data_IF_127193185793
#
_entry.id   IF_127193185793
#
_cell.length_a   1.000
_cell.length_b   1.000
_cell.length_c   1.000
_cell.angle_alpha   90.00
_cell.angle_beta   90.00
_cell.angle_gamma   90.00
#
_symmetry.space_group_name_H-M   'P 1'
#
loop_
_entity.id
_entity.type
_entity.pdbx_description
1 polymer ?
#
# COMPACT_ATOMS: atom_id res chain seq x y z
N UNK A 1 -7.30 16.04 1.38
CA UNK A 1 -8.22 17.21 0.26
C UNK A 1 -9.34 16.70 0.71
N UNK A 2 -10.14 15.23 0.08
CA UNK A 2 -11.50 15.04 0.66
C UNK A 2 -11.89 15.45 2.25
N UNK A 3 -11.50 15.14 2.55
CA UNK A 3 -11.73 15.78 4.51
C UNK A 3 -12.01 17.36 4.15
N UNK A 4 -11.34 17.91 3.87
CA UNK A 4 -10.93 19.69 4.20
C UNK A 4 -12.69 19.72 3.34
N UNK A 5 -12.61 19.51 1.64
CA UNK A 5 -13.35 19.41 1.08
C UNK A 5 -15.00 19.45 1.35
N UNK A 6 -15.10 18.11 2.13
CA UNK A 6 -16.44 18.19 2.60
C UNK A 6 -16.89 18.91 4.10
N UNK A 7 -15.79 19.53 4.84
CA UNK A 7 -15.72 20.59 6.25
C UNK A 7 -16.27 21.90 5.58
N UNK A 8 -15.49 22.49 4.75
CA UNK A 8 -15.61 23.16 4.30
C UNK A 8 -16.64 23.74 3.25
N UNK A 9 -17.21 23.10 2.42
CA UNK A 9 -18.66 22.92 1.39
C UNK A 9 -19.25 22.23 2.45
N UNK A 10 -19.22 21.85 3.34
CA UNK A 10 -20.48 21.03 4.20
C UNK A 10 -20.98 20.10 3.50
N UNK A 11 -20.45 19.32 2.61
CA UNK A 11 -21.07 17.99 1.31
C UNK A 11 -21.74 17.42 2.34
N UNK A 12 -22.87 16.85 1.84
CA UNK A 12 -23.77 15.34 2.08
C UNK A 12 -22.91 14.24 1.60
N UNK A 13 -22.41 13.07 2.46
CA UNK A 13 -22.37 11.91 1.69
C UNK A 13 -22.28 11.34 0.32
N UNK A 14 -23.83 11.81 0.01
CA UNK A 14 -24.11 11.68 -1.71
C UNK A 14 -23.58 12.95 -2.35
N UNK A 15 -23.22 13.96 -2.37
CA UNK A 15 -22.37 15.16 -3.22
C UNK A 15 -21.21 14.75 -3.05
N UNK A 16 -20.25 13.79 -1.70
CA UNK A 16 -19.01 13.77 -1.56
C UNK A 16 -19.22 12.11 -2.72
N UNK A 17 -19.71 11.43 -2.61
CA UNK A 17 -19.62 10.27 -3.40
C UNK A 17 -19.84 10.63 -4.79
N UNK A 18 -20.23 11.58 -5.22
CA UNK A 18 -20.29 12.33 -6.38
C UNK A 18 -19.61 12.88 -7.13
N UNK A 19 -18.68 13.66 -6.47
CA UNK A 19 -17.55 14.34 -6.16
C UNK A 19 -16.22 13.08 -6.62
N UNK A 20 -15.86 12.45 -5.85
CA UNK A 20 -15.52 11.56 -5.38
C UNK A 20 -15.11 10.55 -6.75
N UNK A 21 -16.54 10.56 -7.15
CA UNK A 21 -16.52 9.22 -8.83
C UNK A 21 -16.62 10.72 -9.77
N UNK A 22 -16.69 11.86 -10.04
CA UNK A 22 -16.21 12.38 -10.80
C UNK A 22 -14.35 12.48 -10.98
N UNK A 23 -14.13 12.49 -9.86
CA UNK A 23 -12.56 12.90 -10.14
C UNK A 23 -11.57 11.17 -10.51
N UNK A 24 -12.42 10.63 -9.89
CA UNK A 24 -11.77 9.15 -10.17
C UNK A 24 -12.08 8.89 -11.88
N UNK A 25 -13.22 8.68 -12.34
CA UNK A 25 -13.62 9.62 -14.13
C UNK A 25 -12.37 10.26 -14.49
N UNK A 26 -12.19 11.41 -13.96
CA UNK A 26 -11.09 12.46 -14.55
C UNK A 26 -9.76 11.77 -14.18
N UNK A 27 -9.76 10.52 -13.79
CA UNK A 27 -8.28 9.85 -13.57
C UNK A 27 -8.41 9.21 -14.38
N UNK A 28 -9.45 8.74 -14.80
CA UNK A 28 -9.43 7.28 -15.83
C UNK A 28 -9.53 7.73 -17.07
N UNK A 29 -9.89 8.95 -17.38
CA UNK A 29 -9.81 9.67 -18.92
C UNK A 29 -8.46 10.24 -18.83
N UNK A 30 -8.06 10.78 -17.98
CA UNK A 30 -6.20 11.40 -18.11
C UNK A 30 -5.02 10.02 -18.29
N UNK A 31 -5.28 8.85 -17.88
CA UNK A 31 -4.61 7.83 -17.90
C UNK A 31 -4.66 7.35 -19.52
N UNK A 32 -6.10 7.00 -19.48
CA UNK A 32 -6.62 6.27 -20.82
C UNK A 32 -6.52 6.82 -22.25
N UNK A 33 -5.81 8.82 -22.00
CA UNK A 33 -5.68 9.27 -22.96
C UNK A 33 -4.18 9.27 -23.26
N UNK A 34 -3.53 8.83 -22.51
CA UNK A 34 -2.08 7.96 -22.35
C UNK A 34 -1.49 6.49 -22.62
N UNK A 35 -2.63 6.19 -23.24
CA UNK A 35 -2.96 4.47 -23.58
C UNK A 35 -2.42 3.55 -22.14
N UNK A 36 -3.01 4.60 -20.61
CA UNK A 36 -2.79 3.36 -19.78
C UNK A 36 -4.18 2.96 -19.19
N UNK A 37 -4.59 1.42 -18.98
CA UNK A 37 -5.96 1.37 -18.46
C UNK A 37 -5.98 1.73 -16.83
N UNK A 38 -6.61 2.10 -15.90
CA UNK A 38 -6.35 2.42 -14.71
C UNK A 38 -6.76 0.63 -13.81
N UNK A 39 -7.33 -0.43 -14.34
CA UNK A 39 -7.43 -1.21 -14.00
C UNK A 39 -6.51 -2.19 -14.37
N UNK A 40 -5.06 -1.94 -14.46
CA UNK A 40 -4.11 -3.01 -14.93
C UNK A 40 -3.05 -2.24 -13.88
N UNK A 41 -3.74 -1.10 -13.18
CA UNK A 41 -2.55 -0.42 -12.38
C UNK A 41 -3.02 -1.40 -10.73
N UNK A 42 -3.72 -1.76 -10.56
CA UNK A 42 -4.31 -2.94 -9.76
C UNK A 42 -3.42 -3.17 -8.74
N UNK A 43 -1.89 -4.10 -9.31
CA UNK A 43 -1.18 -4.28 -8.44
C UNK A 43 -0.19 -3.66 -8.01
N UNK A 44 0.13 -2.52 -8.64
CA UNK A 44 1.06 -1.69 -7.60
C UNK A 44 0.30 -0.80 -6.55
N UNK A 45 -1.25 -0.61 -6.57
CA UNK A 45 -1.74 0.04 -5.27
C UNK A 45 -2.75 -0.88 -4.37
N UNK A 46 -2.24 -2.33 -4.56
CA UNK A 46 -2.92 -2.95 -3.02
C UNK A 46 -2.21 -4.06 -2.79
N UNK A 47 -2.50 -4.40 -1.59
CA UNK A 47 -1.05 -5.26 -1.23
C UNK A 47 -1.36 -7.03 -1.61
N UNK A 48 -0.47 -7.85 -1.88
CA UNK A 48 -0.37 -9.18 -2.85
C UNK A 48 0.19 -10.27 -1.97
N UNK A 49 -0.77 -10.79 -1.26
CA UNK A 49 -0.45 -12.14 -0.40
C UNK A 49 0.63 -12.75 -0.60
N UNK A 50 1.12 -13.01 -1.52
CA UNK A 50 2.77 -13.92 -2.61
C UNK A 50 3.72 -12.80 -2.84
N UNK A 51 3.40 -11.77 -2.40
CA UNK A 51 4.65 -10.97 -2.10
C UNK A 51 5.36 -10.20 -1.40
N UNK A 52 6.60 -9.42 -1.49
CA UNK A 52 6.96 -8.93 -0.41
C UNK A 52 6.74 -7.05 -0.53
N UNK A 53 6.78 -6.37 0.68
CA UNK A 53 7.30 -5.58 0.78
C UNK A 53 8.38 -4.96 1.49
N UNK A 54 9.80 -4.60 1.20
CA UNK A 54 11.34 -3.89 1.90
C UNK A 54 11.33 -2.46 1.26
N UNK A 55 11.52 -1.89 2.53
CA UNK A 55 12.25 -0.73 2.37
C UNK A 55 13.84 -0.60 2.56
N UNK A 56 14.72 -0.29 1.24
CA UNK A 56 15.84 -0.53 1.43
C UNK A 56 16.60 0.95 1.94
N UNK A 57 17.74 1.03 2.81
CA UNK A 57 18.21 1.57 3.52
C UNK A 57 19.56 2.91 2.95
N UNK A 58 19.95 3.47 2.75
CA UNK A 58 20.75 4.02 2.04
C UNK A 58 21.84 5.11 3.34
N UNK A 59 23.29 5.31 3.40
CA UNK A 59 23.61 6.23 4.05
C UNK A 59 23.87 7.53 3.28
N UNK A 60 23.16 8.47 3.54
CA UNK A 60 22.79 9.89 2.69
C UNK A 60 24.53 10.58 3.34
N UNK A 61 25.57 10.19 4.70
CA UNK A 61 27.13 10.78 4.35
C UNK A 61 28.06 9.83 3.56
N UNK A 62 27.49 8.62 3.36
CA UNK A 62 28.64 7.84 2.31
C UNK A 62 28.13 8.44 0.50
N UNK A 63 27.21 9.29 0.52
CA UNK A 63 27.30 10.04 -1.21
C UNK A 63 27.44 11.58 -1.34
N UNK A 64 28.76 11.57 -2.28
CA UNK A 64 29.14 12.97 -2.40
C UNK A 64 28.40 13.76 -3.14
N UNK A 65 27.39 13.61 -3.87
CA UNK A 65 25.99 14.33 -4.35
C UNK A 65 25.35 15.19 -3.03
N UNK A 66 25.38 16.37 -3.27
CA UNK A 66 24.42 17.19 -2.29
C UNK A 66 22.59 16.17 -2.48
N UNK A 67 22.33 15.84 -4.01
CA UNK A 67 21.00 15.39 -4.36
C UNK A 67 21.62 13.37 -3.78
N UNK A 68 21.34 13.43 -3.06
CA UNK A 68 21.92 11.71 -2.97
C UNK A 68 20.31 11.08 -3.11
N UNK A 69 19.38 11.47 -3.22
CA UNK A 69 18.51 10.30 -4.10
C UNK A 69 18.31 10.16 -5.32
N UNK A 70 19.32 11.12 -6.32
CA UNK A 70 19.72 11.05 -7.68
C UNK A 70 20.83 9.65 -7.52
N UNK A 71 21.68 9.67 -6.58
CA UNK A 71 22.58 8.49 -6.67
C UNK A 71 22.49 7.58 -6.47
N UNK A 72 20.68 7.24 -5.56
CA UNK A 72 20.10 5.90 -5.10
C UNK A 72 19.01 5.78 -6.09
N UNK A 73 18.73 6.81 -6.87
CA UNK A 73 17.52 6.62 -8.06
C UNK A 73 18.79 5.73 -9.14
N UNK A 74 20.04 6.23 -9.40
CA UNK A 74 20.41 5.52 -10.61
C UNK A 74 20.92 3.92 -10.38
N UNK A 75 21.39 3.79 -8.78
CA UNK A 75 21.37 2.42 -8.74
C UNK A 75 19.74 1.59 -8.10
N UNK A 76 18.87 2.13 -8.09
CA UNK A 76 17.56 1.38 -7.36
C UNK A 76 17.05 1.41 -9.20
N UNK A 77 16.99 2.21 -10.14
CA UNK A 77 15.89 2.06 -11.52
C UNK A 77 16.35 1.19 -11.59
N UNK A 78 17.37 0.73 -12.38
CA UNK A 78 17.58 -0.78 -13.46
C UNK A 78 17.35 -1.86 -12.48
N UNK A 79 16.72 -2.46 -11.37
CA UNK A 79 16.48 -3.23 -10.48
C UNK A 79 15.21 -3.91 -10.73
N UNK A 80 14.49 -3.08 -11.24
CA UNK A 80 13.05 -2.96 -11.41
C UNK A 80 12.61 -3.54 -12.53
N UNK A 81 11.95 -5.13 -12.47
CA UNK A 81 11.47 -5.85 -13.44
C UNK A 81 10.37 -5.08 -14.32
N UNK A 82 11.05 -4.91 -15.03
CA UNK A 82 9.75 -4.31 -16.48
C UNK A 82 8.52 -4.91 -16.51
N UNK A 83 8.33 -6.17 -16.00
CA UNK A 83 6.77 -6.87 -16.01
C UNK A 83 5.91 -6.53 -15.13
N UNK A 84 6.82 -6.22 -14.00
CA UNK A 84 5.88 -5.83 -12.80
C UNK A 84 5.10 -4.46 -12.74
N UNK A 85 4.16 -4.43 -11.52
CA UNK A 85 3.63 -3.01 -11.16
C UNK A 85 3.52 -2.17 -10.04
N UNK A 86 4.51 -1.49 -9.55
CA UNK A 86 4.92 -1.59 -8.31
C UNK A 86 4.89 -0.31 -7.96
N UNK A 87 4.52 0.30 -6.46
CA UNK A 87 4.52 2.20 -6.55
C UNK A 87 6.11 1.79 -5.43
N UNK A 88 6.44 3.01 -5.47
CA UNK A 88 7.92 2.99 -4.64
C UNK A 88 7.11 4.43 -3.68
N UNK A 89 7.92 4.39 -2.86
CA UNK A 89 7.76 5.78 -1.78
C UNK A 89 9.37 5.93 -0.97
N UNK A 90 9.54 7.18 -1.06
CA UNK A 90 10.80 7.28 -0.79
C UNK A 90 10.90 8.62 0.49
N UNK A 91 12.00 8.81 1.36
CA UNK A 91 11.80 9.71 2.14
C UNK A 91 13.20 9.56 3.18
N UNK A 92 13.75 9.89 4.27
CA UNK A 92 14.21 10.24 4.91
C UNK A 92 13.71 9.68 6.07
N UNK A 93 14.41 8.71 6.75
CA UNK A 93 14.18 8.06 8.07
C UNK A 93 13.77 9.58 9.43
N UNK A 94 13.00 10.58 9.36
CA UNK A 94 12.51 11.39 9.85
C UNK A 94 11.79 11.25 11.16
N UNK A 95 11.92 12.21 12.04
CA UNK A 95 11.74 11.59 13.67
C UNK A 95 12.36 12.44 14.68
N UNK A 96 12.27 13.03 15.80
CA UNK A 96 12.44 13.81 17.28
C UNK A 96 13.54 12.58 18.17
N UNK A 97 12.53 11.34 17.74
CA UNK A 97 13.18 10.38 18.89
C UNK A 97 14.19 9.49 17.77
N UNK A 98 15.00 9.97 18.29
CA UNK A 98 16.25 9.27 17.82
C UNK A 98 16.53 7.48 18.46
N UNK A 99 16.35 7.36 19.40
CA UNK A 99 16.36 6.18 20.16
C UNK A 99 15.36 5.37 19.08
N UNK A 100 14.36 5.32 19.61
CA UNK A 100 13.16 4.78 18.62
C UNK A 100 13.93 4.52 17.75
N UNK A 101 13.79 5.32 16.68
CA UNK A 101 14.60 4.68 15.16
C UNK A 101 15.54 3.67 15.33
N UNK A 102 16.60 4.51 15.81
CA UNK A 102 17.23 3.48 16.33
C UNK A 102 17.27 1.76 16.69
N UNK A 103 16.65 1.63 17.68
CA UNK A 103 15.95 0.78 18.14
C UNK A 103 15.00 0.00 16.65
N UNK A 104 14.34 0.59 16.22
CA UNK A 104 13.56 -0.22 15.24
C UNK A 104 14.79 -0.50 13.94
N UNK A 105 16.10 0.08 13.52
CA UNK A 105 17.08 -0.46 12.74
C UNK A 105 17.60 -1.58 13.51
N UNK A 106 18.18 -1.96 14.70
CA UNK A 106 18.11 -2.71 15.39
C UNK A 106 17.35 -3.86 15.30
N UNK A 107 16.18 -3.73 15.81
CA UNK A 107 14.85 -4.96 15.85
C UNK A 107 15.10 -5.54 13.90
N UNK A 108 14.99 -4.88 12.93
CA UNK A 108 14.28 -4.75 11.68
C UNK A 108 15.24 -5.18 10.65
N UNK A 109 16.24 -4.20 10.51
CA UNK A 109 16.91 -3.68 9.61
C UNK A 109 18.03 -5.21 9.31
N UNK A 110 17.31 -5.69 8.22
CA UNK A 110 18.59 -7.10 7.42
C UNK A 110 19.98 -6.13 7.45
N UNK A 111 21.07 -6.60 7.81
CA UNK A 111 22.06 -5.72 7.56
C UNK A 111 22.79 -6.28 6.33
N UNK A 112 23.38 -5.42 5.37
CA UNK A 112 24.35 -5.83 4.06
C UNK A 112 25.43 -5.18 4.74
N UNK A 113 25.62 -3.95 4.95
CA UNK A 113 27.15 -2.86 5.54
C UNK A 113 26.96 -2.56 6.74
N UNK A 114 28.22 -2.53 7.36
CA UNK A 114 28.03 -1.68 8.92
C UNK A 114 28.12 -0.16 8.61
N UNK A 115 26.91 0.29 9.84
CA UNK A 115 27.42 2.00 9.33
C UNK A 115 27.35 2.27 10.93
N UNK A 116 27.65 3.46 11.04
CA UNK A 116 27.78 4.23 12.03
C UNK A 116 26.86 5.06 12.82
N UNK A 117 25.18 4.92 13.14
CA UNK A 117 24.34 5.47 13.26
C UNK A 117 24.18 6.85 14.11
N UNK A 118 24.50 7.87 12.84
CA UNK A 118 24.48 9.25 13.74
C UNK A 118 23.12 9.98 13.99
N UNK A 119 22.05 9.93 12.87
CA UNK A 119 20.48 10.61 13.40
C UNK A 119 20.19 10.02 11.87
N UNK A 120 18.70 9.73 12.12
CA UNK A 120 17.52 9.07 11.00
C UNK A 120 17.42 9.91 9.81
N UNK A 121 17.98 10.99 9.54
CA UNK A 121 17.89 11.77 8.34
C UNK A 121 19.39 11.73 7.77
N UNK A 122 19.68 11.06 8.37
CA UNK A 122 21.08 10.61 7.66
C UNK A 122 21.10 9.44 6.69
N UNK A 123 20.15 8.77 6.96
CA UNK A 123 19.32 7.58 6.04
C UNK A 123 18.46 7.60 5.29
N UNK A 124 18.63 7.41 4.15
CA UNK A 124 17.47 7.38 3.02
C UNK A 124 16.50 6.26 2.35
N UNK A 125 15.89 6.45 2.53
CA UNK A 125 14.45 5.14 2.27
C UNK A 125 13.86 5.49 1.48
N UNK A 126 14.45 3.95 0.14
CA UNK A 126 13.45 3.35 -0.70
C UNK A 126 12.68 2.14 -0.62
N UNK A 127 11.33 2.34 -0.39
CA UNK A 127 10.44 1.60 -0.32
C UNK A 127 9.89 1.25 -1.11
N UNK A 128 9.36 -0.49 -1.74
CA UNK A 128 8.73 -0.81 -3.12
C UNK A 128 7.96 -1.93 -2.54
N UNK A 129 6.45 -1.59 -2.92
CA UNK A 129 6.08 -2.77 -2.54
C UNK A 129 5.73 -3.91 -3.94
N UNK A 130 5.26 -4.97 -3.14
CA UNK A 130 5.03 -5.98 -4.46
C UNK A 130 6.17 -7.45 -5.19
N UNK A 131 7.09 -7.18 -4.17
CA UNK A 131 8.15 -7.62 -4.92
C UNK A 131 8.02 -9.14 -4.57
N UNK A 132 8.45 -9.85 -5.89
CA UNK A 132 8.91 -11.37 -5.79
C UNK A 132 10.21 -11.63 -5.37
N UNK A 133 10.45 -13.06 -4.65
CA UNK A 133 11.41 -13.21 -4.07
C UNK A 133 12.26 -13.38 -4.38
N UNK A 134 12.46 -13.06 -5.61
CA UNK A 134 13.87 -13.35 -6.77
C UNK A 134 14.12 -11.62 -6.99
N UNK A 135 12.84 -10.59 -6.67
CA UNK A 135 13.14 -9.52 -7.37
C UNK A 135 14.08 -8.87 -6.29
N UNK A 136 12.83 -9.17 -4.73
CA UNK A 136 13.59 -8.82 -3.33
C UNK A 136 15.09 -8.93 -3.65
N UNK A 137 15.27 -10.78 -3.64
CA UNK A 137 16.79 -10.99 -3.48
C UNK A 137 17.75 -10.17 -4.88
N UNK A 138 17.33 -10.05 -5.98
CA UNK A 138 17.78 -9.01 -7.03
C UNK A 138 18.32 -7.95 -6.15
N UNK A 139 17.71 -6.98 -5.73
CA UNK A 139 17.50 -5.60 -4.95
C UNK A 139 18.58 -6.00 -3.93
N UNK A 140 18.54 -6.85 -3.04
CA UNK A 140 19.59 -7.07 -2.30
C UNK A 140 20.69 -7.07 -2.70
N UNK A 141 21.14 -8.12 -3.39
CA UNK A 141 22.20 -8.14 -3.76
C UNK A 141 23.29 -7.48 -5.04
N UNK A 142 22.68 -6.88 -5.70
CA UNK A 142 22.88 -5.62 -6.38
C UNK A 142 23.33 -4.24 -5.73
N UNK A 143 22.46 -4.53 -4.80
CA UNK A 143 22.74 -2.78 -3.96
C UNK A 143 23.88 -3.23 -3.13
N UNK A 144 24.28 -4.28 -2.28
CA UNK A 144 25.41 -4.85 -1.77
C UNK A 144 26.94 -4.02 -2.42
N UNK A 145 26.63 -3.91 -3.88
CA UNK A 145 27.73 -2.98 -4.19
C UNK A 145 27.95 -2.04 -3.98
N UNK A 146 26.73 -1.37 -3.61
CA UNK A 146 26.73 0.65 -4.28
C UNK A 146 27.37 0.62 -2.52
N UNK A 147 27.94 1.34 -2.22
CA UNK A 147 28.96 1.25 -0.39
C UNK A 147 27.77 1.96 -0.12
N UNK A 148 26.68 3.29 -0.27
CA UNK A 148 26.00 3.51 0.60
C UNK A 148 24.80 3.25 1.02
N UNK A 149 24.49 1.70 0.50
CA UNK A 149 23.30 0.92 0.57
C UNK A 149 23.95 0.14 2.15
N UNK A 150 23.00 0.24 2.90
CA UNK A 150 23.24 -0.15 4.46
C UNK A 150 22.69 -1.67 4.60
N UNK A 151 21.48 -1.93 4.03
CA UNK A 151 20.51 -3.02 4.22
C UNK A 151 19.53 -2.76 3.54
N UNK A 152 18.11 -3.61 4.08
CA UNK A 152 16.83 -3.43 4.18
C UNK A 152 16.14 -4.01 5.48
N UNK A 153 15.01 -3.15 5.33
CA UNK A 153 13.97 -3.55 6.20
C UNK A 153 12.91 -4.95 5.94
N UNK A 154 12.53 -5.86 6.18
CA UNK A 154 11.28 -6.48 5.64
C UNK A 154 9.95 -5.63 6.36
N UNK A 155 9.33 -5.60 5.46
CA UNK A 155 7.48 -4.64 5.44
C UNK A 155 6.47 -5.59 5.28
N UNK A 156 6.47 -7.09 4.49
CA UNK A 156 5.54 -7.59 4.62
C UNK A 156 4.21 -8.08 5.21
N UNK A 157 5.08 -7.98 6.31
CA UNK A 157 3.89 -8.02 7.78
C UNK A 157 3.89 -6.81 8.77
N UNK A 158 2.90 -6.78 9.65
CA UNK A 158 2.43 -5.37 10.27
C UNK A 158 3.87 -5.35 11.46
N UNK A 159 4.87 -4.55 11.41
CA UNK A 159 5.68 -4.35 12.55
C UNK A 159 5.51 -3.11 12.80
N UNK A 160 6.52 -2.05 13.60
CA UNK A 160 6.80 -1.05 14.57
C UNK A 160 7.59 -0.17 13.22
N UNK A 161 8.70 -0.65 12.64
CA UNK A 161 9.29 -0.93 11.20
C UNK A 161 8.10 0.15 10.04
N UNK A 162 7.35 -0.93 9.87
CA UNK A 162 6.21 -0.91 8.73
C UNK A 162 5.43 0.66 9.13
N UNK A 163 4.83 0.36 10.58
CA UNK A 163 3.84 1.61 10.96
C UNK A 163 4.66 2.35 10.74
N UNK A 164 5.76 2.89 11.03
CA UNK A 164 6.89 4.25 11.72
C UNK A 164 7.10 4.99 9.84
N UNK A 165 7.54 3.69 9.25
CA UNK A 165 7.42 4.10 7.56
C UNK A 165 6.48 4.36 7.19
N UNK A 166 5.24 4.02 6.99
CA UNK A 166 3.94 4.25 7.05
C UNK A 166 3.70 5.70 7.10
N UNK A 167 4.29 6.72 8.21
CA UNK A 167 3.71 8.31 8.67
C UNK A 167 5.26 8.67 7.77
N UNK A 168 6.40 8.63 7.24
CA UNK A 168 7.13 9.22 6.90
C UNK A 168 7.46 9.09 5.32
N UNK A 169 7.74 8.48 5.00
CA UNK A 169 7.51 8.33 3.34
C UNK A 169 6.36 8.33 2.59
N UNK A 170 7.02 9.50 1.26
CA UNK A 170 5.85 9.68 0.21
C UNK A 170 5.97 9.05 -0.64
N UNK A 171 4.56 8.87 -1.56
CA UNK A 171 4.57 8.20 -2.91
C UNK A 171 5.57 9.39 -3.87
N UNK A 172 6.24 8.36 -4.47
CA UNK A 172 7.57 9.72 -5.20
C UNK A 172 7.12 8.60 -7.15
N UNK A 173 6.58 7.40 -7.07
CA UNK A 173 5.95 7.09 -8.04
C UNK A 173 5.87 5.51 -8.56
N UNK A 174 4.72 5.62 -9.26
CA UNK A 174 3.67 4.27 -9.87
C UNK A 174 4.67 3.65 -10.86
N UNK A 175 5.22 2.44 -10.66
CA UNK A 175 5.91 1.90 -12.09
C UNK A 175 4.92 0.60 -12.58
N UNK A 176 5.12 0.79 -13.59
CA UNK A 176 3.93 -0.21 -14.37
C UNK A 176 4.27 -0.48 -15.96
N UNK A 177 4.80 -1.78 -15.85
CA UNK A 177 5.69 -2.28 -16.97
C UNK A 177 6.78 -1.60 -16.80
N UNK A 178 7.31 -0.44 -18.45
CA UNK A 178 7.94 0.31 -18.66
C UNK A 178 7.60 1.31 -18.46
N UNK A 179 6.35 1.80 -17.88
CA UNK A 179 6.26 3.30 -17.65
C UNK A 179 6.27 3.79 -16.36
N UNK A 180 6.72 4.90 -16.00
CA UNK A 180 6.67 5.65 -15.01
C UNK A 180 5.41 6.75 -14.71
N UNK A 181 4.61 6.26 -13.77
CA UNK A 181 3.26 7.64 -13.76
C UNK A 181 3.24 8.31 -12.20
N UNK A 182 3.90 9.17 -12.31
CA UNK A 182 3.80 9.90 -11.42
C UNK A 182 2.90 11.47 -11.47
N UNK A 183 2.51 12.03 -10.06
CA UNK A 183 1.94 13.74 -10.48
C UNK A 183 2.31 14.76 -11.16
N UNK A 184 2.08 15.54 -11.44
CA UNK A 184 2.33 16.72 -11.44
C UNK A 184 2.20 17.96 -10.93
N UNK A 185 2.20 19.26 -10.80
CA UNK A 185 1.48 20.66 -10.30
C UNK A 185 0.28 20.18 -11.20
N UNK A 186 -1.04 20.92 -10.54
CA UNK A 186 -1.93 20.33 -10.65
C UNK A 186 -2.90 22.15 -11.54
N UNK A 187 -2.08 23.00 -12.04
CA UNK A 187 -1.86 24.27 -12.74
C UNK A 187 -1.62 23.93 -14.29
N UNK A 188 -0.95 22.58 -14.08
CA UNK A 188 -0.55 22.08 -15.50
C UNK A 188 -1.37 21.26 -15.81
N UNK A 189 -1.48 21.29 -17.54
CA UNK A 189 -2.77 20.28 -18.15
C UNK A 189 -2.32 18.95 -18.31
N UNK A 190 -3.15 17.80 -18.05
CA UNK A 190 -3.00 16.37 -18.35
C UNK A 190 -2.59 15.99 -19.69
N UNK A 191 -2.24 16.51 -20.69
CA UNK A 191 -1.71 16.41 -21.67
C UNK A 191 -0.34 16.15 -21.58
N UNK A 192 0.48 16.88 -20.64
CA UNK A 192 1.64 16.29 -20.48
C UNK A 192 2.29 15.80 -19.61
N UNK A 193 3.22 15.26 -19.98
CA UNK A 193 4.12 14.27 -19.16
C UNK A 193 5.44 14.89 -18.86
N UNK A 194 5.49 15.93 -17.56
CA UNK A 194 7.07 15.62 -16.79
C UNK A 194 7.39 14.67 -15.51
N UNK A 195 8.58 14.90 -15.84
CA UNK A 195 9.44 14.23 -14.82
C UNK A 195 9.83 15.28 -13.28
N UNK A 196 8.48 15.32 -12.61
CA UNK A 196 8.74 16.38 -11.18
C UNK A 196 9.86 15.94 -10.48
N UNK A 197 9.98 14.33 -10.42
CA UNK A 197 11.32 13.94 -9.35
C UNK A 197 13.07 13.97 -10.10
N UNK A 198 12.76 14.30 -11.37
CA UNK A 198 14.11 14.40 -11.62
C UNK A 198 14.98 13.49 -11.70
N UNK A 199 14.18 12.34 -11.79
CA UNK A 199 15.48 10.63 -11.73
C UNK A 199 15.62 10.10 -13.28
N UNK A 200 16.42 9.79 -13.67
CA UNK A 200 17.20 9.44 -14.93
C UNK A 200 16.23 8.23 -15.82
N UNK A 201 15.14 8.00 -15.48
CA UNK A 201 13.85 7.03 -16.07
C UNK A 201 14.31 6.63 -17.31
N UNK A 202 14.17 8.16 -18.20
CA UNK A 202 14.45 7.47 -19.89
C UNK A 202 15.57 6.92 -20.33
N UNK A 203 16.75 7.39 -19.27
CA UNK A 203 17.92 6.36 -19.22
C UNK A 203 18.17 4.69 -19.28
N UNK A 204 17.17 4.39 -18.44
CA UNK A 204 16.95 3.00 -17.71
C UNK A 204 15.74 2.45 -19.30
N UNK A 205 15.56 3.15 -20.07
CA UNK A 205 14.61 2.60 -21.04
C UNK A 205 13.19 2.42 -20.68
N UNK A 206 12.75 3.63 -19.54
CA UNK A 206 11.35 3.72 -19.12
C UNK A 206 10.77 5.23 -19.71
N UNK A 207 9.36 5.28 -19.89
CA UNK A 207 8.65 5.72 -20.50
C UNK A 207 8.29 6.55 -19.47
N UNK A 208 7.58 8.36 -19.13
CA UNK A 208 7.67 9.00 -18.39
C UNK A 208 5.66 9.09 -18.65
N UNK A 209 5.33 9.16 -17.53
CA UNK A 209 3.28 9.52 -17.46
C UNK A 209 3.72 10.54 -16.28
N UNK A 210 2.82 11.59 -16.55
CA UNK A 210 2.40 12.33 -15.04
C UNK A 210 1.02 12.79 -15.57
N UNK A 211 0.27 12.67 -14.39
CA UNK A 211 -1.53 13.67 -14.27
C UNK A 211 -0.80 14.51 -12.98
N UNK A 212 -1.68 15.17 -13.05
CA UNK A 212 -2.12 16.51 -11.79
C UNK A 212 -1.98 15.47 -10.35
N UNK A 213 -1.45 16.29 -9.37
CA UNK A 213 -1.03 15.61 -8.15
C UNK A 213 -2.31 15.62 -7.47
N UNK A 214 -3.36 15.83 -7.64
CA UNK A 214 -4.72 15.82 -6.86
C UNK A 214 -5.29 14.68 -7.33
N UNK A 215 -4.93 14.12 -8.39
CA UNK A 215 -5.48 13.08 -9.49
C UNK A 215 -4.34 11.58 -8.42
N UNK A 216 -3.41 12.06 -8.84
CA UNK A 216 -2.32 11.12 -8.64
C UNK A 216 -2.36 10.47 -6.98
N UNK A 217 -2.49 11.64 -5.82
CA UNK A 217 -2.43 11.15 -4.62
C UNK A 217 -3.86 10.54 -4.70
N UNK A 218 -5.14 10.99 -4.67
CA UNK A 218 -6.32 10.13 -4.22
C UNK A 218 -6.11 9.11 -5.08
N UNK A 219 -5.80 8.60 -6.06
CA UNK A 219 -6.75 7.50 -7.21
C UNK A 219 -5.13 6.19 -7.23
N UNK A 220 -3.94 6.72 -7.20
CA UNK A 220 -2.60 5.71 -7.80
C UNK A 220 -1.18 6.10 -6.81
N UNK A 221 -1.83 7.08 -5.36
CA UNK A 221 -0.79 6.82 -4.38
C UNK A 221 -0.71 5.65 -3.18
N UNK A 222 0.00 4.99 -3.59
CA UNK A 222 0.27 3.75 -2.59
C UNK A 222 -0.21 4.33 -0.82
N UNK A 223 -1.46 3.27 0.04
CA UNK A 223 -0.90 3.38 1.32
C UNK A 223 -0.36 2.37 2.11
N UNK A 224 1.22 2.83 2.32
CA UNK A 224 1.26 1.43 3.35
C UNK A 224 0.84 0.82 4.59
N UNK A 225 0.29 -0.38 4.29
CA UNK A 225 -0.57 -0.91 5.57
C UNK A 225 0.00 -0.85 6.99
N UNK A 226 -0.84 0.03 7.99
CA UNK A 226 -1.21 0.38 9.43
C UNK A 226 -1.95 0.30 9.95
N UNK A 227 -1.57 0.32 11.63
CA UNK A 227 -2.61 0.50 12.04
C UNK A 227 -3.52 1.67 12.05
N UNK A 228 -5.17 2.19 12.47
CA UNK A 228 -5.46 3.36 12.21
C UNK A 228 -5.68 3.84 13.57
N UNK A 229 -4.84 5.12 13.49
CA UNK A 229 -4.64 5.97 14.86
C UNK A 229 -6.04 6.79 14.97
N UNK A 230 -6.31 7.17 16.39
CA UNK A 230 -7.30 8.44 16.66
C UNK A 230 -7.51 9.19 15.98
N UNK A 231 -7.79 9.60 15.44
CA UNK A 231 -7.92 11.07 14.88
C UNK A 231 -7.90 11.41 13.09
N UNK A 232 -7.55 9.69 12.40
CA UNK A 232 -7.60 9.59 11.14
C UNK A 232 -8.48 8.22 10.28
N UNK A 233 -9.43 7.97 11.25
CA UNK A 233 -10.38 7.35 10.75
C UNK A 233 -11.31 7.80 9.52
N UNK A 234 -11.55 9.24 9.20
CA UNK A 234 -11.91 9.93 7.78
C UNK A 234 -11.41 9.21 6.77
N UNK A 235 -10.00 8.72 6.53
CA UNK A 235 -9.68 7.94 5.40
C UNK A 235 -10.41 6.31 5.28
N UNK A 236 -11.29 6.12 6.19
CA UNK A 236 -11.73 5.30 5.63
C UNK A 236 -13.34 4.95 5.24
N UNK A 237 -13.84 6.49 6.27
CA UNK A 237 -15.14 7.01 5.72
C UNK A 237 -14.83 7.32 4.08
N UNK A 238 -13.79 8.40 3.61
CA UNK A 238 -14.02 8.52 2.48
C UNK A 238 -13.84 7.66 1.31
N UNK A 239 -13.14 6.57 2.11
CA UNK A 239 -12.94 5.58 1.02
C UNK A 239 -14.74 4.63 0.97
N UNK A 240 -15.06 4.23 1.95
CA UNK A 240 -16.41 3.84 1.68
C UNK A 240 -17.34 4.61 0.95
N UNK A 241 -16.80 5.85 1.17
CA UNK A 241 -17.69 6.82 0.16
C UNK A 241 -17.59 6.87 -1.47
N UNK A 242 -16.52 6.27 -1.49
CA UNK A 242 -16.20 6.55 -3.03
C UNK A 242 -16.77 5.44 -3.39
N UNK A 243 -17.39 4.13 -2.62
CA UNK A 243 -18.59 3.15 -3.42
C UNK A 243 -19.75 3.39 -2.83
N UNK A 244 -19.85 4.03 -1.82
CA UNK A 244 -21.19 4.23 -1.37
C UNK A 244 -22.21 5.60 -1.32
N UNK A 245 -23.14 5.98 -1.15
CA UNK A 245 -23.58 7.32 -0.27
C UNK A 245 -23.97 6.64 0.69
N UNK A 246 -24.26 6.23 1.40
CA UNK A 246 -24.18 5.47 2.74
C UNK A 246 -23.31 4.95 3.36
N UNK A 247 -23.04 5.92 4.27
CA UNK A 247 -21.54 5.71 4.55
C UNK A 247 -21.71 6.26 5.97
N UNK A 248 -21.80 5.07 7.28
CA UNK A 248 -21.51 4.44 7.83
C UNK A 248 -20.06 4.32 8.65
N UNK A 249 -19.53 4.42 9.83
CA UNK A 249 -18.54 3.92 10.52
C UNK A 249 -18.34 2.56 10.39
N UNK A 250 -17.74 1.45 10.12
CA UNK A 250 -17.57 0.23 10.03
C UNK A 250 -16.78 -0.25 11.26
N UNK A 251 -16.20 0.70 12.27
CA UNK A 251 -16.32 0.30 13.59
C UNK A 251 -17.56 -0.11 14.08
N UNK A 252 -17.57 -0.89 14.90
CA UNK A 252 -18.75 -2.35 15.66
C UNK A 252 -19.32 -2.40 14.64
N UNK A 253 -19.46 -2.72 13.57
CA UNK A 253 -20.35 -3.47 12.43
C UNK A 253 -19.64 -4.96 12.82
N UNK A 254 -21.23 -6.08 13.11
CA UNK A 254 -20.64 -7.40 13.21
C UNK A 254 -20.00 -8.05 11.70
N UNK A 255 -19.10 -9.14 12.23
CA UNK A 255 -18.84 -9.63 10.64
C UNK A 255 -19.38 -11.04 10.71
N UNK A 256 -19.91 -11.38 9.44
CA UNK A 256 -20.85 -12.22 9.50
C UNK A 256 -20.14 -13.45 8.69
N UNK A 257 -19.73 -14.62 8.85
CA UNK A 257 -19.47 -15.96 8.15
C UNK A 257 -20.55 -16.83 8.06
N UNK A 258 -21.03 -17.17 6.93
CA UNK A 258 -22.24 -18.22 6.87
C UNK A 258 -21.30 -19.71 7.25
N UNK A 259 -22.23 -20.54 8.00
CA UNK A 259 -21.64 -22.23 8.36
C UNK A 259 -21.97 -22.55 6.93
N UNK A 260 -22.59 -22.19 5.88
CA UNK A 260 -22.09 -22.67 4.26
C UNK A 260 -20.82 -22.45 3.83
N UNK A 261 -20.39 -21.45 4.26
CA UNK A 261 -19.36 -21.01 3.13
C UNK A 261 -18.04 -21.00 4.04
N UNK A 262 -18.00 -21.51 5.75
CA UNK A 262 -16.95 -21.93 6.74
C UNK A 262 -16.59 -23.23 6.03
N UNK A 263 -18.17 -24.29 5.76
CA UNK A 263 -18.12 -25.21 5.40
C UNK A 263 -16.97 -25.32 4.30
N UNK A 264 -17.89 -24.69 3.27
CA UNK A 264 -16.68 -24.80 2.16
C UNK A 264 -15.58 -24.30 1.96
N UNK A 265 -14.74 -23.72 3.35
CA UNK A 265 -13.33 -23.24 2.97
C UNK A 265 -12.93 -24.47 3.91
N UNK A 266 -13.53 -25.06 4.82
CA UNK A 266 -12.97 -26.26 5.05
C UNK A 266 -13.00 -27.77 4.57
N UNK A 267 -13.77 -27.55 3.63
CA UNK A 267 -13.70 -28.60 2.66
C UNK A 267 -13.29 -28.43 1.09
N UNK A 268 -12.99 -27.54 0.50
CA UNK A 268 -12.48 -27.18 -0.62
C UNK A 268 -10.79 -25.90 -0.33
N UNK A 269 -10.81 -25.73 0.94
CA UNK A 269 -9.68 -24.39 0.82
C UNK A 269 -8.56 -25.09 2.09
N UNK A 270 -9.12 -26.25 2.67
CA UNK A 270 -8.80 -26.94 3.73
C UNK A 270 -6.57 -26.68 4.01
N UNK A 271 -6.17 -27.35 2.95
CA UNK A 271 -5.10 -27.34 2.85
C UNK A 271 -4.37 -25.48 2.70
N UNK A 272 -5.12 -24.79 1.96
CA UNK A 272 -4.84 -23.50 3.01
C UNK A 272 -4.90 -22.89 4.03
N UNK A 273 -5.64 -23.23 4.77
CA UNK A 273 -6.39 -23.17 5.86
C UNK A 273 -5.28 -23.33 6.88
N UNK A 274 -5.16 -24.88 6.63
CA UNK A 274 -3.94 -25.81 7.66
C UNK A 274 -2.51 -24.98 7.50
N UNK A 275 -2.20 -24.46 6.48
CA UNK A 275 -0.83 -23.87 6.14
C UNK A 275 -0.85 -22.07 6.40
N UNK A 276 -2.21 -21.95 6.76
CA UNK A 276 -2.36 -20.65 7.92
C UNK A 276 -2.58 -20.64 8.98
N UNK A 277 -2.73 -21.95 9.30
CA UNK A 277 -3.25 -22.53 10.73
C UNK A 277 -4.44 -22.09 11.99
N UNK A 278 -5.62 -21.49 10.99
CA UNK A 278 -6.55 -21.74 10.85
C UNK A 278 -7.61 -22.86 11.03
N UNK A 279 -7.13 -23.80 10.30
CA UNK A 279 -8.04 -24.77 9.73
C UNK A 279 -9.01 -25.22 11.29
N UNK A 280 -8.66 -25.35 12.70
CA UNK A 280 -9.02 -25.53 13.70
C UNK A 280 -10.60 -24.57 13.99
N UNK A 281 -10.36 -23.62 13.39
CA UNK A 281 -10.90 -22.23 13.99
C UNK A 281 -12.21 -22.01 13.14
N UNK A 282 -13.45 -21.97 14.31
CA UNK A 282 -14.75 -22.28 13.97
C UNK A 282 -15.23 -20.70 13.53
N UNK A 283 -16.21 -20.68 12.87
CA UNK A 283 -16.94 -19.54 12.08
C UNK A 283 -16.88 -17.99 13.08
N UNK A 284 -17.24 -18.08 14.46
CA UNK A 284 -16.95 -17.46 15.29
C UNK A 284 -15.72 -16.50 15.37
N UNK A 285 -15.03 -17.39 15.57
CA UNK A 285 -13.31 -17.40 16.09
C UNK A 285 -13.03 -16.40 14.58
N UNK A 286 -12.94 -17.03 13.41
CA UNK A 286 -12.94 -16.06 11.74
C UNK A 286 -13.48 -15.06 12.11
N UNK A 287 -14.37 -15.11 12.34
CA UNK A 287 -15.34 -13.59 12.22
C UNK A 287 -14.74 -12.86 13.10
N UNK A 288 -14.26 -13.15 14.34
CA UNK A 288 -13.42 -12.33 15.48
C UNK A 288 -12.35 -11.70 14.91
N UNK A 289 -11.54 -12.57 14.00
CA UNK A 289 -10.23 -12.19 13.77
C UNK A 289 -10.39 -11.49 12.43
N UNK A 290 -11.06 -11.43 11.62
CA UNK A 290 -11.70 -10.08 10.53
C UNK A 290 -11.81 -8.93 10.86
N UNK A 291 -12.70 -8.98 12.50
CA UNK A 291 -13.24 -8.13 13.03
C UNK A 291 -11.79 -7.15 13.27
N UNK A 292 -11.40 -7.55 14.03
CA UNK A 292 -10.02 -7.32 14.80
C UNK A 292 -9.53 -6.38 13.74
N UNK A 293 -8.73 -7.27 12.66
CA UNK A 293 -8.01 -6.49 11.30
C UNK A 293 -9.31 -5.19 10.84
N UNK A 294 -10.12 -5.82 10.46
CA UNK A 294 -11.00 -4.64 9.60
C UNK A 294 -11.14 -3.15 10.89
N UNK A 295 -11.08 -3.62 12.32
CA UNK A 295 -10.89 -2.20 12.98
C UNK A 295 -9.37 -1.23 12.94
N UNK A 296 -8.70 -2.23 12.69
CA UNK A 296 -7.37 -1.88 13.06
C UNK A 296 -6.39 -1.86 11.65
N UNK A 297 -7.04 -2.07 10.68
CA UNK A 297 -6.09 -1.61 9.46
C UNK A 297 -7.33 -1.17 8.30
N UNK A 298 -5.99 -0.61 7.17
CA UNK A 298 -7.25 0.38 5.78
C UNK A 298 -7.50 -0.92 5.59
N UNK A 299 -8.69 -0.14 4.49
CA UNK A 299 -9.30 -1.34 3.51
C UNK A 299 -8.94 -1.10 2.17
N UNK A 300 -9.12 -1.65 1.16
CA UNK A 300 -8.52 -1.75 -0.40
C UNK A 300 -9.41 -2.63 -1.33
N UNK A 301 -8.99 -2.24 -2.64
CA UNK A 301 -9.57 -2.77 -3.30
C UNK A 301 -11.07 -3.05 -3.44
N UNK A 302 -11.60 -1.74 -3.03
CA UNK A 302 -13.41 -1.06 -3.16
C UNK A 302 -13.88 -1.61 -4.50
N UNK A 303 -14.94 -1.79 -4.08
CA UNK A 303 -15.88 -2.29 -5.48
C UNK A 303 -17.42 -2.01 -5.27
N UNK A 304 -18.12 -1.30 -6.23
CA UNK A 304 -19.63 -1.74 -6.33
C UNK A 304 -20.07 -2.95 -7.00
N UNK A 305 -20.46 -3.55 -7.34
CA UNK A 305 -20.75 -4.49 -8.04
C UNK A 305 -22.27 -4.57 -8.45
N UNK A 306 -22.95 -3.75 -9.74
CA UNK A 306 -24.25 -3.49 -10.06
C UNK A 306 -24.93 -4.14 -9.77
N UNK A 307 -24.60 -5.79 -10.47
CA UNK A 307 -25.50 -6.65 -11.05
C UNK A 307 -25.95 -6.99 -9.63
N UNK A 308 -25.55 -7.03 -8.90
CA UNK A 308 -25.61 -7.65 -7.21
C UNK A 308 -25.94 -7.05 -6.34
N UNK A 309 -26.13 -5.67 -6.44
CA UNK A 309 -25.82 -4.16 -5.88
C UNK A 309 -25.23 -4.45 -4.23
N UNK A 310 -24.10 -5.22 -4.92
CA UNK A 310 -23.17 -5.23 -3.80
C UNK A 310 -22.25 -4.31 -3.65
N UNK A 311 -21.40 -3.95 -2.25
CA UNK A 311 -20.08 -3.38 -2.48
C UNK A 311 -19.54 -3.76 -1.78
N UNK A 312 -18.04 -3.96 -1.96
CA UNK A 312 -17.07 -4.57 -1.50
C UNK A 312 -16.00 -4.10 -1.11
N UNK A 313 -14.90 -5.00 -0.34
CA UNK A 313 -13.54 -4.12 0.08
C UNK A 313 -12.42 -5.82 0.95
N UNK A 314 -11.71 -5.29 0.23
CA UNK A 314 -10.57 -6.72 1.30
C UNK A 314 -10.15 -5.77 2.06
N UNK A 315 -9.47 -7.16 2.92
CA UNK A 315 -8.34 -6.57 4.11
C UNK A 315 -7.77 -8.08 4.18
N UNK A 316 -6.56 -7.90 4.46
CA UNK A 316 -5.31 -8.88 4.83
C UNK A 316 -4.88 -9.12 5.99
N UNK A 317 -5.35 -10.59 6.20
CA UNK A 317 -5.18 -11.42 7.35
C UNK A 317 -3.83 -11.63 7.35
N UNK A 318 -3.44 -11.39 9.01
CA UNK A 318 -1.39 -11.94 9.04
C UNK A 318 -2.00 -13.17 9.86
N UNK A 319 -1.95 -14.72 10.01
CA UNK A 319 -2.16 -15.44 11.17
C UNK A 319 -0.95 -16.09 11.83
N UNK A 320 -0.74 -15.61 12.57
CA UNK A 320 0.39 -16.51 12.82
C UNK A 320 0.74 -17.95 13.03
N UNK A 321 1.75 -18.33 12.50
CA UNK A 321 2.36 -19.92 12.47
C UNK A 321 2.99 -20.46 14.07
N UNK A 322 2.68 -21.85 14.11
CA UNK A 322 2.44 -22.42 15.27
C UNK A 322 4.15 -23.21 14.67
N UNK A 323 4.92 -22.64 14.48
CA UNK A 323 6.07 -22.90 13.97
C UNK A 323 7.48 -22.09 14.28
N UNK A 324 7.08 -21.33 14.59
CA UNK A 324 7.70 -19.77 14.56
C UNK A 324 7.72 -19.28 13.67
N UNK A 325 7.55 -19.66 12.51
CA UNK A 325 7.90 -19.12 11.17
C UNK A 325 6.92 -18.06 10.68
N UNK A 326 7.27 -16.56 9.49
CA UNK A 326 6.67 -16.05 9.29
C UNK A 326 4.71 -15.95 9.41
N UNK A 327 4.38 -15.00 9.66
CA UNK A 327 2.50 -15.43 9.37
C UNK A 327 2.30 -16.00 8.01
N UNK A 328 0.94 -16.17 7.95
CA UNK A 328 0.62 -16.42 6.74
C UNK A 328 -0.26 -15.26 6.33
N UNK A 329 0.03 -14.69 5.37
CA UNK A 329 -1.08 -14.16 4.81
C UNK A 329 -2.49 -14.53 4.21
N UNK A 330 -3.22 -14.12 4.61
CA UNK A 330 -5.03 -14.43 3.87
C UNK A 330 -5.95 -13.17 3.72
N UNK A 331 -6.28 -13.36 2.18
CA UNK A 331 -7.07 -12.25 1.71
C UNK A 331 -8.22 -12.94 2.08
N UNK A 332 -9.39 -11.39 3.26
CA UNK A 332 -10.30 -11.68 3.03
C UNK A 332 -10.92 -10.75 2.34
N UNK A 333 -12.60 -11.37 1.44
CA UNK A 333 -13.13 -9.90 0.65
C UNK A 333 -14.33 -9.97 1.53
N UNK A 334 -15.21 -8.77 1.81
CA UNK A 334 -16.26 -8.47 2.66
C UNK A 334 -17.24 -7.49 2.03
N UNK A 335 -18.14 -7.79 2.36
CA UNK A 335 -19.67 -6.92 1.21
C UNK A 335 -19.81 -6.13 2.58
N UNK A 336 -19.82 -4.76 2.31
CA UNK A 336 -20.44 -3.53 3.49
C UNK A 336 -22.08 -3.66 3.13
N UNK A 337 -22.39 -3.93 4.32
CA UNK A 337 -24.04 -3.82 4.61
C UNK A 337 -24.55 -2.51 5.13
N UNK A 338 -24.15 -1.48 4.99
CA UNK A 338 -24.66 -0.69 6.13
C UNK A 338 -26.39 -0.39 6.63
N UNK A 339 -26.67 -0.70 6.16
CA UNK A 339 -28.11 -0.82 6.71
C UNK A 339 -28.37 -1.51 7.84
N UNK A 340 -27.82 -3.04 8.16
CA UNK A 340 -27.74 -4.19 9.12
C UNK A 340 -26.70 -3.79 10.00
N UNK A 341 -25.79 -2.96 9.70
CA UNK A 341 -24.12 -2.70 10.33
C UNK A 341 -23.66 -3.93 10.23
N UNK A 342 -23.32 -4.50 9.27
CA UNK A 342 -22.84 -6.10 9.32
C UNK A 342 -22.01 -5.93 7.81
N UNK A 343 -20.88 -6.69 8.06
CA UNK A 343 -19.97 -7.00 7.16
C UNK A 343 -20.06 -8.73 6.73
N UNK A 344 -20.20 -9.31 5.77
CA UNK A 344 -20.73 -10.81 5.39
C UNK A 344 -19.32 -10.77 4.51
N UNK A 345 -18.75 -11.71 4.83
CA UNK A 345 -17.53 -12.44 4.78
C UNK A 345 -18.22 -13.06 2.92
N UNK A 346 -17.57 -12.91 1.93
CA UNK A 346 -17.99 -13.26 0.61
C UNK A 346 -16.94 -14.31 0.19
N UNK A 347 -15.65 -14.44 0.56
CA UNK A 347 -14.13 -15.45 0.01
C UNK A 347 -13.22 -14.71 1.03
N UNK A 348 -12.21 -16.38 1.20
CA UNK A 348 -10.82 -16.12 1.97
C UNK A 348 -10.32 -16.86 0.96
N UNK A 349 -8.92 -15.95 0.48
CA UNK A 349 -7.44 -16.50 -0.63
C UNK A 349 -6.44 -17.02 -0.03
#
# INVERSE_FOLDING_TARGET
MLEVMRDHFNLSPTVMHREIQGLHLATQEALQSKGIAYAQLKSGLVPIGNRNEAAFIFDSQCIESSWYGLAVAEATIPLHDKRSTQSVLCGDLIGEDQQFIFDILQESLVLSQSFTFVHGTALYCVYVNNLSDAALEAFHRSLCSFPPYVGFIPTTFASRAKTYLSSILVNSYLKHGNTIIMGHEDDRPNEEDVNLVGYPFEDFGYRIVSLQSSFFDLFLGYKIERPVFPGFEVDTEMSLNAVSTNVLPIDGFTVELEKAKHNYLKTKKLGKLEKAGIADLDSDELAKLIRAKVTASYIYNLAYLPDHDVIKFNVMLEIPRTDEGYPTRVLAALEYQPTQKNLRVITLH
#
